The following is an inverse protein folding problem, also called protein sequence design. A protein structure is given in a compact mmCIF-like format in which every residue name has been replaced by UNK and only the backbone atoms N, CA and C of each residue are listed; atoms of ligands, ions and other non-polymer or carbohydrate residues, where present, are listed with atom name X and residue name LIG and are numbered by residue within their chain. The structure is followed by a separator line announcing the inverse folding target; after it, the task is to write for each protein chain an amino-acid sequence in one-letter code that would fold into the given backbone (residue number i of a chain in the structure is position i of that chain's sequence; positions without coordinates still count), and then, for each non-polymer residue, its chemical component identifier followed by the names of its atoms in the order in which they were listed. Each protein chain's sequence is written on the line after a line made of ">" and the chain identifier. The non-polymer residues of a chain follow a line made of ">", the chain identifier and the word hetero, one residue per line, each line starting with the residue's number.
data_IF_115180974057
#
_entry.id   IF_115180974057
#
_cell.length_a   1.000
_cell.length_b   1.000
_cell.length_c   1.000
_cell.angle_alpha   90.00
_cell.angle_beta   90.00
_cell.angle_gamma   90.00
#
_symmetry.space_group_name_H-M   'P 1'
#
loop_
_entity.id
_entity.type
_entity.pdbx_description
1 polymer ?
#
# COMPACT_ATOMS: atom_id res chain seq x y z
N UNK A 1 9.66 3.79 -1.13
CA UNK A 1 10.24 2.39 -0.87
C UNK A 1 9.04 1.80 -0.30
N UNK A 2 8.39 0.59 -1.15
CA UNK A 2 7.53 -0.57 -0.64
C UNK A 2 8.30 -1.46 0.27
N UNK A 3 7.67 -1.93 1.23
CA UNK A 3 7.76 -3.32 2.08
C UNK A 3 7.28 -4.05 2.32
N UNK A 4 7.25 -5.34 2.03
CA UNK A 4 6.15 -5.93 3.12
C UNK A 4 6.99 -7.42 3.52
N UNK A 5 6.14 -8.05 4.46
CA UNK A 5 6.47 -9.39 4.99
C UNK A 5 6.48 -10.71 4.46
N UNK A 6 7.41 -11.20 4.11
CA UNK A 6 7.36 -12.56 3.22
C UNK A 6 7.31 -13.20 4.35
N UNK A 7 5.74 -13.98 4.69
CA UNK A 7 5.93 -14.71 6.05
C UNK A 7 6.67 -16.42 5.17
N UNK A 8 7.35 -16.93 4.53
CA UNK A 8 7.62 -18.34 3.80
C UNK A 8 8.81 -18.18 4.28
N UNK A 9 9.71 -16.82 3.53
CA UNK A 9 11.01 -16.55 4.58
C UNK A 9 10.95 -15.94 6.13
N UNK A 10 10.23 -15.33 6.57
CA UNK A 10 10.65 -14.32 7.66
C UNK A 10 11.11 -13.56 7.58
N UNK A 11 11.38 -13.44 6.68
CA UNK A 11 12.29 -11.58 6.31
C UNK A 11 10.90 -10.29 5.73
N UNK A 12 11.66 -9.05 5.62
CA UNK A 12 11.24 -7.89 5.47
C UNK A 12 11.52 -7.73 3.63
N UNK A 13 11.23 -7.63 3.20
CA UNK A 13 11.29 -7.32 1.34
C UNK A 13 10.72 -6.39 0.84
N UNK A 14 11.99 -5.44 0.20
CA UNK A 14 11.54 -4.16 -0.26
C UNK A 14 11.82 -4.15 -2.14
N UNK A 15 10.61 -3.09 -2.24
CA UNK A 15 10.87 -3.08 -3.78
C UNK A 15 10.84 -1.91 -4.18
N UNK A 16 11.98 -1.66 -5.12
CA UNK A 16 12.62 -0.74 -5.72
C UNK A 16 11.60 -0.11 -6.77
N UNK A 17 11.32 1.38 -7.03
CA UNK A 17 10.39 1.98 -7.88
C UNK A 17 10.16 1.05 -8.99
N UNK A 18 11.02 0.68 -9.86
CA UNK A 18 10.67 0.20 -11.08
C UNK A 18 9.77 -1.21 -10.84
N UNK A 19 10.20 -2.26 -9.34
CA UNK A 19 9.68 -2.81 -9.73
C UNK A 19 8.07 -2.74 -9.10
N UNK A 20 7.82 -1.90 -8.29
CA UNK A 20 6.94 -1.74 -7.93
C UNK A 20 5.98 -0.88 -9.09
N UNK A 21 6.32 -0.33 -10.02
CA UNK A 21 5.60 -0.16 -10.70
C UNK A 21 5.40 -0.71 -11.86
N UNK A 22 5.82 -1.78 -12.11
CA UNK A 22 6.04 -2.78 -13.34
C UNK A 22 4.73 -4.16 -12.23
N UNK A 23 5.41 -4.28 -11.38
CA UNK A 23 4.18 -5.36 -10.83
C UNK A 23 2.79 -4.37 -10.33
N UNK A 24 2.64 -3.24 -10.32
CA UNK A 24 1.13 -2.81 -10.14
C UNK A 24 0.77 -2.40 -10.85
N UNK A 25 1.33 -2.05 -12.51
CA UNK A 25 0.90 -2.01 -13.84
C UNK A 25 -0.04 -3.44 -14.41
N UNK A 26 0.76 -4.32 -14.18
CA UNK A 26 0.65 -5.64 -14.12
C UNK A 26 -0.77 -6.10 -13.27
N UNK A 27 -0.91 -6.20 -12.48
CA UNK A 27 -2.09 -6.54 -11.39
C UNK A 27 -3.05 -5.48 -12.30
N UNK A 28 -2.99 -3.87 -12.28
CA UNK A 28 -3.98 -2.91 -13.53
C UNK A 28 -4.57 -3.26 -14.29
N UNK A 29 -3.25 -4.35 -15.38
CA UNK A 29 -3.58 -4.98 -16.45
C UNK A 29 -4.34 -6.38 -16.74
N UNK A 30 -4.15 -7.06 -15.74
CA UNK A 30 -4.90 -8.38 -15.32
C UNK A 30 -6.04 -9.15 -14.19
N UNK A 31 -6.52 -7.62 -13.79
CA UNK A 31 -7.54 -8.16 -13.02
C UNK A 31 -8.74 -7.09 -13.65
N UNK A 32 -10.17 -7.39 -13.60
CA UNK A 32 -11.22 -7.44 -14.10
C UNK A 32 -11.81 -5.96 -13.00
N UNK A 33 -11.59 -6.20 -11.55
CA UNK A 33 -11.88 -5.17 -10.71
C UNK A 33 -10.70 -5.37 -9.64
N UNK A 34 -10.46 -4.05 -9.32
CA UNK A 34 -9.60 -3.69 -7.94
C UNK A 34 -10.70 -3.29 -6.83
N UNK A 35 -10.75 -3.39 -5.52
CA UNK A 35 -11.48 -2.67 -4.81
C UNK A 35 -10.40 -2.49 -3.56
N UNK A 36 -9.92 -1.35 -3.20
CA UNK A 36 -9.71 -1.18 -1.42
C UNK A 36 -10.77 -0.05 -0.83
N UNK A 37 -11.21 -0.61 0.34
CA UNK A 37 -12.18 -0.01 1.14
C UNK A 37 -10.55 0.31 2.30
N UNK A 38 -11.01 1.02 2.63
CA UNK A 38 -10.10 2.09 4.06
C UNK A 38 -11.05 1.97 4.93
N UNK A 39 -10.44 1.48 6.29
CA UNK A 39 -11.39 1.22 7.16
C UNK A 39 -11.07 2.35 8.71
N UNK A 40 -10.30 2.42 9.60
CA UNK A 40 -9.76 2.80 10.27
C UNK A 40 -8.77 3.27 10.69
N UNK A 41 -8.35 4.37 10.76
CA UNK A 41 -6.72 5.05 11.09
C UNK A 41 -6.73 4.54 12.06
N UNK A 42 -5.60 3.68 12.38
CA UNK A 42 -5.26 3.30 13.90
C UNK A 42 -3.89 4.17 14.59
N UNK A 43 -3.15 5.17 13.42
CA UNK A 43 -2.02 5.91 13.68
C UNK A 43 -2.28 7.19 12.89
N UNK A 44 -1.97 8.56 13.63
CA UNK A 44 -1.33 9.51 12.78
C UNK A 44 -0.45 10.41 13.30
N UNK A 45 0.23 10.93 12.90
CA UNK A 45 1.21 11.95 13.68
C UNK A 45 2.15 12.23 12.33
N UNK A 46 2.24 13.68 12.49
CA UNK A 46 3.55 14.25 11.80
C UNK A 46 3.21 15.98 12.18
N UNK A 47 3.72 16.74 10.95
CA UNK A 47 3.42 18.37 10.74
C UNK A 47 3.02 18.44 9.63
N UNK A 48 3.34 19.81 9.46
CA UNK A 48 2.65 20.22 7.71
C UNK A 48 3.50 19.98 6.75
N UNK A 49 4.62 19.56 6.86
CA UNK A 49 5.75 18.82 5.67
C UNK A 49 5.52 17.42 5.72
N UNK A 50 5.61 16.35 6.66
CA UNK A 50 5.63 14.85 7.07
C UNK A 50 4.64 14.55 8.09
N UNK A 51 3.97 13.41 7.43
CA UNK A 51 2.92 12.97 8.61
C UNK A 51 2.96 11.14 8.11
N UNK A 52 2.72 10.75 8.89
CA UNK A 52 2.85 9.06 9.43
C UNK A 52 1.37 8.58 9.49
N UNK A 53 0.83 7.81 8.27
CA UNK A 53 -0.78 7.41 8.84
C UNK A 53 -0.74 5.67 8.69
N UNK A 54 -0.88 5.15 10.03
CA UNK A 54 -1.58 3.42 10.06
C UNK A 54 -3.02 3.42 9.57
N UNK A 55 -3.01 2.84 8.53
CA UNK A 55 -4.41 2.70 8.50
C UNK A 55 -4.87 1.33 7.73
N UNK A 56 -6.12 0.63 8.43
CA UNK A 56 -6.42 -0.89 8.25
C UNK A 56 -7.39 -0.51 6.52
N UNK A 57 -7.02 -1.61 5.80
CA UNK A 57 -7.49 -1.94 4.60
C UNK A 57 -8.75 -3.22 4.38
N UNK A 58 -9.50 -3.67 3.36
CA UNK A 58 -9.53 -4.54 2.61
C UNK A 58 -9.22 -4.49 1.02
N UNK A 59 -8.13 -5.15 0.89
CA UNK A 59 -8.60 -5.41 -0.79
C UNK A 59 -8.81 -6.60 -1.69
N UNK A 60 -9.65 -6.36 -2.63
CA UNK A 60 -10.07 -7.18 -3.10
C UNK A 60 -9.79 -7.02 -4.44
N UNK A 61 -9.28 -7.91 -5.07
CA UNK A 61 -8.48 -8.73 -6.71
C UNK A 61 -9.92 -9.94 -7.17
N UNK A 62 -10.34 -8.62 -8.55
CA UNK A 62 -11.24 -9.76 -9.10
C UNK A 62 -10.43 -10.44 -10.31
N UNK A 63 -9.65 -11.31 -10.87
CA UNK A 63 -9.11 -11.81 -11.83
C UNK A 63 -10.45 -11.99 -13.20
N UNK A 64 -11.03 -12.96 -12.34
CA UNK A 64 -12.28 -13.12 -13.03
C UNK A 64 -13.31 -13.71 -12.09
N UNK A 65 -14.95 -14.00 -12.53
CA UNK A 65 -15.49 -14.62 -11.34
C UNK A 65 -15.44 -15.60 -10.62
N UNK A 66 -14.32 -16.40 -11.80
CA UNK A 66 -14.37 -17.41 -10.44
C UNK A 66 -12.82 -17.63 -9.56
N UNK A 67 -12.42 -16.12 -9.65
CA UNK A 67 -10.97 -16.12 -9.43
C UNK A 67 -11.29 -14.52 -8.55
N UNK A 68 -10.95 -14.61 -7.54
CA UNK A 68 -11.19 -13.70 -6.17
C UNK A 68 -10.12 -13.58 -5.01
N UNK A 69 -9.33 -12.79 -5.03
CA UNK A 69 -8.54 -12.80 -3.89
C UNK A 69 -8.86 -11.73 -2.94
N UNK A 70 -8.93 -11.87 -1.68
CA UNK A 70 -9.22 -10.91 -0.73
C UNK A 70 -7.79 -10.85 0.18
N UNK A 71 -7.95 -9.72 0.58
CA UNK A 71 -6.31 -9.29 1.41
C UNK A 71 -7.14 -8.81 2.51
N UNK A 72 -6.33 -9.19 3.78
CA UNK A 72 -6.79 -7.73 4.74
C UNK A 72 -5.71 -7.27 5.07
N UNK A 73 -5.74 -6.23 5.84
CA UNK A 73 -3.95 -5.57 6.41
C UNK A 73 -4.30 -3.84 7.02
N UNK A 74 -2.80 -3.86 7.44
CA UNK A 74 -2.63 -2.76 7.74
C UNK A 74 -1.69 -1.72 6.68
N UNK A 75 -1.76 -0.43 5.99
CA UNK A 75 -0.73 0.18 5.17
C UNK A 75 0.02 1.32 6.31
N UNK A 76 0.93 0.61 6.43
CA UNK A 76 1.56 2.37 7.20
C UNK A 76 2.43 3.05 6.45
N UNK A 77 2.53 3.96 6.26
CA UNK A 77 2.98 5.08 5.57
C UNK A 77 3.10 6.38 5.87
N UNK A 78 4.32 6.44 5.11
CA UNK A 78 5.29 8.38 5.71
C UNK A 78 4.61 8.96 4.12
N UNK A 79 4.55 9.94 4.28
CA UNK A 79 3.79 11.04 3.33
C UNK A 79 4.93 12.02 3.61
N UNK A 80 5.29 13.03 2.42
CA UNK A 80 6.61 14.04 2.38
C UNK A 80 5.76 15.07 1.33
N UNK A 81 5.83 16.35 1.63
CA UNK A 81 5.88 17.44 0.67
C UNK A 81 6.76 18.59 1.01
N UNK A 82 7.38 19.27 0.01
CA UNK A 82 8.77 19.81 0.13
C UNK A 82 8.23 21.62 0.84
N UNK A 83 6.75 21.77 0.67
CA UNK A 83 6.48 23.02 1.14
C UNK A 83 5.01 22.86 1.66
N UNK A 84 4.43 23.56 1.83
CA UNK A 84 2.65 24.02 2.10
C UNK A 84 1.87 23.90 0.75
N UNK A 85 2.59 24.18 -0.15
CA UNK A 85 1.37 24.76 -1.04
C UNK A 85 2.12 22.98 -2.14
N UNK A 86 2.90 22.04 -1.53
CA UNK A 86 2.97 21.17 -2.46
C UNK A 86 1.87 20.26 -2.30
N UNK A 87 1.89 18.88 -3.03
CA UNK A 87 0.93 17.82 -3.13
C UNK A 87 1.59 16.95 -1.94
N UNK A 88 0.82 16.11 -1.07
CA UNK A 88 0.85 15.21 -0.34
C UNK A 88 2.13 13.98 -1.36
N UNK A 89 3.19 13.36 -1.29
CA UNK A 89 3.82 12.19 -1.57
C UNK A 89 4.01 10.55 -0.95
N UNK A 90 3.85 9.85 -1.11
CA UNK A 90 3.74 8.30 -0.20
C UNK A 90 5.94 8.56 -0.41
N UNK A 91 6.63 8.47 0.82
CA UNK A 91 7.63 8.14 0.55
C UNK A 91 8.14 6.42 1.20
N UNK A 92 7.28 6.52 1.57
CA UNK A 92 7.48 4.79 2.39
C UNK A 92 6.02 4.33 2.57
N UNK A 93 6.00 2.94 1.86
CA UNK A 93 5.14 2.44 2.57
C UNK A 93 5.35 0.96 3.25
N UNK A 94 5.23 0.59 4.31
CA UNK A 94 5.07 -0.61 4.86
C UNK A 94 4.00 -1.38 5.05
N UNK A 95 3.49 -2.42 3.96
CA UNK A 95 2.24 -3.56 3.80
C UNK A 95 2.63 -4.40 5.10
N UNK A 96 1.19 -4.42 5.98
CA UNK A 96 1.12 -5.26 7.02
C UNK A 96 -0.64 -6.33 6.71
N UNK A 97 -0.33 -6.80 5.71
CA UNK A 97 -0.83 -7.91 5.06
C UNK A 97 -1.22 -9.25 5.60
N UNK A 98 -2.47 -9.78 6.09
CA UNK A 98 -2.31 -11.38 6.46
C UNK A 98 -3.75 -11.91 5.70
#
# INVERSE_FOLDING_TARGET
>A
MFTYRDYASGFDESWDRATDMRTTNGLFRNSQKLEVVWNNIIFQGGDSLEQNVKRSFNFTITFNPGDVVRINGFADMNFHRNSTDEIWKIVRWRDESF
#
